data_IF_802091895279
#
_entry.id   IF_802091895279
#
_cell.length_a   1.000
_cell.length_b   1.000
_cell.length_c   1.000
_cell.angle_alpha   90.00
_cell.angle_beta   90.00
_cell.angle_gamma   90.00
#
_symmetry.space_group_name_H-M   'P 1'
#
loop_
_entity.id
_entity.type
_entity.pdbx_description
1 polymer ?
#
# COMPACT_ATOMS: atom_id res chain seq x y z
N UNK A 1 5.59 8.24 -4.55
CA UNK A 1 4.16 9.13 -5.53
C UNK A 1 3.30 8.46 -5.23
N UNK A 2 2.72 7.36 -4.96
CA UNK A 2 2.09 6.37 -5.33
C UNK A 2 0.81 6.70 -3.37
N UNK A 3 2.04 7.03 -2.46
CA UNK A 3 0.82 7.45 -1.54
C UNK A 3 0.22 8.53 -1.28
N UNK A 4 0.86 9.10 -1.97
CA UNK A 4 0.08 10.74 -2.31
C UNK A 4 -1.15 10.57 -3.15
N UNK A 5 -0.60 9.91 -4.42
CA UNK A 5 -2.08 10.08 -5.03
C UNK A 5 -3.05 9.06 -4.69
N UNK A 6 -2.63 7.70 -4.09
CA UNK A 6 -3.95 7.14 -3.35
C UNK A 6 -4.99 7.65 -2.35
N UNK A 7 -3.81 8.34 -1.02
CA UNK A 7 -4.33 9.83 -0.57
C UNK A 7 -5.85 10.54 -1.14
N UNK A 8 -5.34 11.08 -2.70
CA UNK A 8 -5.75 12.09 -3.41
C UNK A 8 -7.21 11.45 -3.72
N UNK A 9 -6.92 10.25 -4.87
CA UNK A 9 -7.88 9.34 -5.31
C UNK A 9 -9.11 8.92 -4.27
N UNK A 10 -9.07 8.54 -3.05
CA UNK A 10 -9.59 8.81 -2.40
C UNK A 10 -10.26 10.33 -1.78
N UNK A 11 -10.40 11.15 -1.80
CA UNK A 11 -10.83 12.30 -1.08
C UNK A 11 -11.21 12.95 -2.99
N UNK A 12 -11.17 12.58 -3.72
CA UNK A 12 -11.38 13.51 -5.22
C UNK A 12 -11.68 12.73 -6.45
N UNK A 13 -11.47 11.39 -6.27
CA UNK A 13 -11.84 10.43 -7.17
C UNK A 13 -12.94 9.32 -7.59
N UNK A 14 -12.88 8.67 -7.92
CA UNK A 14 -13.56 7.39 -8.18
C UNK A 14 -13.08 6.02 -7.46
N UNK A 15 -13.90 4.87 -7.53
CA UNK A 15 -13.51 3.92 -6.68
C UNK A 15 -12.24 3.27 -7.93
N UNK A 16 -12.25 3.42 -9.09
CA UNK A 16 -11.48 2.62 -10.01
C UNK A 16 -10.37 3.37 -9.75
N UNK A 17 -9.77 4.62 -9.78
CA UNK A 17 -8.72 5.47 -9.81
C UNK A 17 -8.22 5.02 -8.39
N UNK A 18 -8.99 4.74 -7.18
CA UNK A 18 -8.66 4.26 -6.33
C UNK A 18 -8.24 3.32 -5.55
N UNK A 19 -8.77 1.87 -6.66
CA UNK A 19 -8.36 0.90 -6.51
C UNK A 19 -6.65 1.07 -7.48
N UNK A 20 -7.08 1.73 -8.52
CA UNK A 20 -5.72 1.43 -9.75
C UNK A 20 -4.17 1.71 -8.83
N UNK A 21 -4.77 3.52 -8.10
CA UNK A 21 -3.10 3.92 -7.01
C UNK A 21 -2.99 2.73 -5.61
N UNK A 22 -4.02 2.21 -5.12
CA UNK A 22 -3.88 1.56 -4.45
C UNK A 22 -2.96 0.30 -4.78
N UNK A 23 -3.51 -0.27 -6.32
CA UNK A 23 -2.21 -1.24 -6.31
C UNK A 23 -1.42 -1.09 -7.02
N UNK A 24 -0.97 0.27 -7.47
CA UNK A 24 0.41 0.48 -7.60
C UNK A 24 1.43 0.90 -6.38
N UNK A 25 0.65 1.28 -5.27
CA UNK A 25 1.29 1.40 -4.05
C UNK A 25 1.26 0.07 -3.45
N UNK A 26 0.36 -1.20 -3.77
CA UNK A 26 0.58 -2.30 -3.33
C UNK A 26 2.20 -2.94 -3.86
N UNK A 27 2.06 -2.91 -4.96
CA UNK A 27 3.37 -3.40 -6.04
C UNK A 27 4.44 -2.63 -5.72
N UNK A 28 4.73 -1.58 -5.58
CA UNK A 28 5.84 -0.73 -4.95
C UNK A 28 6.29 -1.19 -4.25
N UNK A 29 5.32 -0.96 -3.07
CA UNK A 29 5.45 -1.17 -1.79
C UNK A 29 6.29 -3.17 -1.53
N UNK A 30 5.60 -4.03 -2.52
CA UNK A 30 6.24 -5.11 -2.07
C UNK A 30 7.20 -5.33 -3.06
N UNK A 31 8.04 -4.75 -3.97
CA UNK A 31 9.32 -4.74 -4.52
C UNK A 31 10.14 -4.23 -3.65
N UNK A 32 9.89 -3.12 -3.08
CA UNK A 32 10.70 -2.39 -2.16
C UNK A 32 11.11 -3.21 -0.68
N UNK A 33 10.22 -3.86 -0.27
CA UNK A 33 10.10 -4.97 0.80
C UNK A 33 10.99 -6.45 0.53
N UNK A 34 10.76 -6.57 -0.76
CA UNK A 34 11.52 -7.78 -1.36
C UNK A 34 13.14 -7.36 -1.77
N UNK A 35 13.52 -6.13 -1.84
CA UNK A 35 14.86 -5.54 -2.11
C UNK A 35 15.21 -5.03 -0.96
N UNK A 36 14.90 -5.20 0.30
CA UNK A 36 15.47 -5.49 1.84
C UNK A 36 15.20 -6.52 2.15
N UNK A 37 14.80 -8.10 1.71
CA UNK A 37 15.14 -9.19 2.10
C UNK A 37 13.83 -9.41 3.40
N UNK A 38 12.65 -8.69 3.14
CA UNK A 38 11.46 -8.73 3.70
C UNK A 38 10.11 -9.20 2.83
N UNK A 39 8.95 -9.57 3.40
CA UNK A 39 7.74 -10.11 2.91
C UNK A 39 6.72 -8.78 3.06
N UNK A 40 5.84 -8.85 2.27
CA UNK A 40 4.27 -8.36 2.90
C UNK A 40 3.79 -8.83 4.25
N UNK A 41 4.05 -10.16 4.33
CA UNK A 41 3.49 -11.29 5.71
C UNK A 41 4.25 -10.30 6.74
N UNK A 42 5.55 -9.82 6.89
CA UNK A 42 5.90 -9.12 7.89
C UNK A 42 5.49 -7.97 8.11
N UNK A 43 4.59 -6.89 7.32
CA UNK A 43 3.72 -5.68 7.14
C UNK A 43 2.79 -5.89 8.19
N UNK A 44 2.23 -7.12 7.10
CA UNK A 44 0.85 -7.55 7.77
C UNK A 44 0.74 -8.02 9.31
N UNK A 45 1.79 -8.78 10.07
CA UNK A 45 1.80 -9.28 11.14
C UNK A 45 2.15 -8.09 12.08
N UNK A 46 2.94 -6.90 11.82
CA UNK A 46 2.91 -5.94 12.36
C UNK A 46 1.82 -5.06 12.67
N UNK A 47 1.09 -5.17 11.43
CA UNK A 47 -0.31 -3.95 11.76
C UNK A 47 -1.45 -4.87 12.88
N UNK A 48 -1.15 -6.71 13.00
CA UNK A 48 -2.01 -7.49 13.96
C UNK A 48 -1.49 -7.13 15.23
N UNK A 49 -0.58 -6.75 15.46
CA UNK A 49 0.23 -6.44 16.83
C UNK A 49 -0.54 -5.17 17.39
N UNK A 50 -0.81 -4.39 16.37
CA UNK A 50 -1.07 -2.72 16.26
C UNK A 50 -2.20 -2.46 16.92
N UNK A 51 -3.50 -3.95 16.30
CA UNK A 51 -4.91 -3.62 16.40
C UNK A 51 -5.47 -4.58 17.31
N UNK A 52 -4.23 -5.02 18.37
CA UNK A 52 -4.81 -6.09 18.91
C UNK A 52 -5.62 -5.75 20.92
#
# INVERSE_FOLDING_TARGET
EEGVETALAAVVEDDASLLGESADLLYHLTVLLRARGLALSDAVAVLEQRHR
#
